data_IF_956821770130
#
_entry.id   IF_956821770130
#
_cell.length_a   1.000
_cell.length_b   1.000
_cell.length_c   1.000
_cell.angle_alpha   90.00
_cell.angle_beta   90.00
_cell.angle_gamma   90.00
#
_symmetry.space_group_name_H-M   'P 1'
#
loop_
_entity.id
_entity.type
_entity.pdbx_description
1 polymer ?
#
# COMPACT_ATOMS: atom_id res chain seq x y z
N UNK A 1 -29.66 -15.49 -44.25
CA UNK A 1 -28.94 -15.49 -43.31
C UNK A 1 -28.49 -14.78 -42.27
N UNK A 2 -28.84 -15.19 -41.22
CA UNK A 2 -28.74 -13.80 -39.70
C UNK A 2 -27.82 -14.14 -38.79
N UNK A 3 -27.16 -13.34 -39.18
CA UNK A 3 -25.37 -13.21 -38.38
C UNK A 3 -26.02 -13.23 -36.66
N UNK A 4 -26.06 -13.69 -36.06
CA UNK A 4 -26.05 -13.16 -34.38
C UNK A 4 -25.25 -12.47 -33.87
N UNK A 5 -24.95 -11.67 -33.79
CA UNK A 5 -23.56 -10.94 -33.19
C UNK A 5 -23.97 -11.23 -31.71
N UNK A 6 -23.12 -12.45 -30.91
CA UNK A 6 -23.05 -12.66 -29.53
C UNK A 6 -22.90 -11.47 -28.84
N UNK A 7 -23.07 -10.21 -28.02
CA UNK A 7 -22.78 -9.20 -27.25
C UNK A 7 -22.34 -9.86 -26.27
N UNK A 8 -20.73 -10.44 -25.65
CA UNK A 8 -20.83 -11.15 -24.59
C UNK A 8 -20.33 -9.76 -23.56
N UNK A 9 -21.24 -9.42 -23.04
CA UNK A 9 -20.93 -8.21 -21.80
C UNK A 9 -20.29 -9.30 -20.85
N UNK A 10 -18.70 -8.73 -20.74
CA UNK A 10 -17.98 -9.46 -19.32
C UNK A 10 -18.29 -7.85 -18.47
N UNK A 11 -19.47 -8.23 -17.81
CA UNK A 11 -19.54 -8.04 -16.34
C UNK A 11 -18.14 -8.07 -15.25
N UNK A 12 -16.96 -7.51 -15.72
CA UNK A 12 -16.07 -6.89 -14.37
C UNK A 12 -16.58 -7.69 -13.08
N UNK A 13 -16.62 -8.78 -12.40
CA UNK A 13 -16.83 -9.34 -10.92
C UNK A 13 -15.93 -8.33 -10.00
N UNK A 14 -16.36 -7.66 -9.53
CA UNK A 14 -15.41 -6.95 -8.54
C UNK A 14 -14.41 -8.19 -7.60
N UNK A 15 -13.37 -7.54 -7.72
CA UNK A 15 -12.08 -8.58 -7.00
C UNK A 15 -12.63 -8.89 -5.52
N UNK A 16 -12.77 -10.14 -5.20
CA UNK A 16 -13.51 -11.12 -4.31
C UNK A 16 -12.34 -11.63 -3.58
N UNK A 17 -12.39 -11.76 -2.03
CA UNK A 17 -11.44 -13.15 -1.72
C UNK A 17 -12.10 -14.56 -1.90
N UNK A 18 -11.14 -15.22 -2.25
CA UNK A 18 -11.77 -16.54 -3.05
C UNK A 18 -10.79 -17.90 -2.09
N UNK A 19 -11.21 -18.70 -1.76
CA UNK A 19 -10.23 -19.69 -1.18
C UNK A 19 -9.32 -20.23 -2.52
N UNK A 20 -7.86 -20.42 -1.15
CA UNK A 20 -6.89 -20.69 -2.27
C UNK A 20 -5.85 -21.17 -1.14
N UNK A 21 -5.03 -22.26 -2.08
CA UNK A 21 -3.49 -22.08 -1.33
C UNK A 21 -2.30 -21.55 -1.62
N UNK A 22 -1.36 -21.61 -0.38
CA UNK A 22 -0.33 -20.73 -0.84
C UNK A 22 0.32 -20.86 -1.85
N UNK A 23 0.26 -22.22 -2.77
CA UNK A 23 0.93 -22.70 -4.01
C UNK A 23 0.15 -21.52 -5.09
N UNK A 24 -0.91 -21.83 -4.93
CA UNK A 24 -1.37 -20.29 -5.82
C UNK A 24 -1.19 -19.04 -5.54
N UNK A 25 -1.06 -18.48 -4.37
CA UNK A 25 -0.59 -17.12 -3.82
C UNK A 25 1.41 -17.04 -5.10
N UNK A 26 1.98 -17.84 -4.26
CA UNK A 26 3.48 -18.06 -5.25
C UNK A 26 3.36 -18.09 -6.63
N UNK A 27 2.31 -18.69 -7.27
CA UNK A 27 2.09 -18.86 -8.56
C UNK A 27 1.82 -17.68 -9.27
N UNK A 28 0.95 -16.60 -8.38
CA UNK A 28 0.79 -15.39 -8.73
C UNK A 28 1.91 -14.24 -8.89
N UNK A 29 2.66 -14.73 -8.22
CA UNK A 29 3.71 -13.38 -7.72
C UNK A 29 5.10 -14.23 -8.24
N UNK A 30 4.86 -14.94 -9.16
CA UNK A 30 5.82 -15.60 -9.77
C UNK A 30 6.01 -15.49 -11.37
N UNK A 31 4.44 -15.01 -11.88
CA UNK A 31 4.52 -15.07 -13.21
C UNK A 31 4.61 -14.24 -14.09
N UNK A 32 6.03 -14.37 -14.85
CA UNK A 32 6.55 -13.00 -15.81
C UNK A 32 5.29 -12.36 -16.27
N UNK A 33 4.31 -12.41 -16.75
CA UNK A 33 3.19 -12.51 -17.70
C UNK A 33 2.05 -11.11 -16.81
N UNK A 34 2.35 -11.31 -15.63
CA UNK A 34 1.43 -10.86 -14.58
C UNK A 34 2.36 -9.33 -13.90
N UNK A 35 2.91 -8.74 -14.56
CA UNK A 35 3.86 -7.35 -14.16
C UNK A 35 3.08 -6.31 -13.65
N UNK A 36 2.17 -6.55 -13.24
CA UNK A 36 0.58 -5.23 -12.63
C UNK A 36 -0.34 -5.63 -11.75
N UNK A 37 -0.15 -7.41 -11.26
CA UNK A 37 -1.11 -7.76 -10.51
C UNK A 37 -0.68 -7.57 -9.23
N UNK A 38 -1.28 -6.87 -8.06
CA UNK A 38 -1.15 -7.21 -6.62
C UNK A 38 -1.78 -8.26 -6.12
N UNK A 39 -1.56 -8.75 -5.30
CA UNK A 39 -1.89 -10.39 -4.81
C UNK A 39 -2.30 -10.23 -3.01
N UNK A 40 -2.83 -10.48 -2.55
CA UNK A 40 -3.16 -10.80 -1.01
C UNK A 40 -3.33 -11.94 -0.87
N UNK A 41 -2.79 -12.40 0.19
CA UNK A 41 -3.23 -13.66 1.23
C UNK A 41 -3.34 -14.33 1.64
N UNK A 42 -4.57 -14.41 2.62
CA UNK A 42 -4.66 -14.99 4.38
C UNK A 42 -5.53 -15.90 4.44
N UNK A 43 -4.79 -16.61 5.09
CA UNK A 43 -5.09 -18.39 5.54
C UNK A 43 -5.65 -18.51 4.94
N UNK A 44 -5.50 -18.89 3.48
CA UNK A 44 -6.34 -20.29 2.84
C UNK A 44 -7.23 -19.38 1.91
N UNK A 45 -7.40 -17.78 1.75
CA UNK A 45 -7.95 -16.92 0.87
C UNK A 45 -7.15 -16.03 -0.22
N UNK A 46 -7.41 -16.02 -1.22
CA UNK A 46 -6.53 -14.84 -2.23
C UNK A 46 -6.94 -14.20 -2.75
N UNK A 47 -7.04 -12.77 -2.48
CA UNK A 47 -7.22 -11.31 -3.73
C UNK A 47 -6.80 -11.43 -4.51
N UNK A 48 -6.94 -10.91 -5.89
CA UNK A 48 -5.92 -10.62 -7.05
C UNK A 48 -6.33 -9.36 -7.58
N UNK A 49 -6.28 -8.17 -7.76
CA UNK A 49 -6.45 -6.77 -8.31
C UNK A 49 -5.78 -7.20 -9.53
N UNK A 50 -6.68 -6.98 -10.30
CA UNK A 50 -5.87 -7.22 -11.92
C UNK A 50 -6.06 -5.76 -12.27
N UNK A 51 -6.80 -4.79 -11.91
CA UNK A 51 -6.62 -3.24 -12.22
C UNK A 51 -5.58 -2.91 -12.62
N UNK A 52 -5.60 -2.01 -13.95
CA UNK A 52 -4.26 -1.75 -14.69
C UNK A 52 -4.22 -0.36 -13.70
N UNK A 53 -3.31 0.28 -13.59
CA UNK A 53 -2.98 1.52 -12.25
C UNK A 53 -3.47 2.42 -12.85
N UNK A 54 -4.78 3.25 -12.54
CA UNK A 54 -5.50 4.43 -12.86
C UNK A 54 -4.63 5.92 -12.83
N UNK A 55 -4.67 6.40 -13.84
CA UNK A 55 -3.52 8.10 -13.75
C UNK A 55 -3.94 8.47 -12.24
N UNK A 56 -5.18 8.38 -11.13
CA UNK A 56 -5.25 8.95 -9.95
C UNK A 56 -4.84 8.31 -9.54
N UNK A 57 -4.36 6.89 -9.22
CA UNK A 57 -4.05 5.83 -8.36
C UNK A 57 -2.58 6.75 -8.51
N UNK A 58 -2.05 6.39 -9.64
CA UNK A 58 -0.32 6.41 -10.00
C UNK A 58 -0.13 8.07 -9.33
N UNK A 59 -0.98 8.75 -9.53
CA UNK A 59 -0.61 10.19 -9.14
C UNK A 59 -0.28 10.61 -7.65
N UNK A 60 -1.17 9.33 -6.72
CA UNK A 60 -1.42 9.38 -5.65
C UNK A 60 0.04 8.98 -4.92
N UNK A 61 0.25 7.63 -5.31
CA UNK A 61 1.78 6.86 -5.30
C UNK A 61 2.81 7.55 -5.29
N UNK A 62 2.68 8.64 -6.41
CA UNK A 62 3.63 9.36 -6.73
C UNK A 62 3.75 10.26 -5.49
N UNK A 63 2.64 10.90 -5.30
CA UNK A 63 2.87 11.80 -4.34
C UNK A 63 3.61 11.39 -3.22
N UNK A 64 2.89 10.65 -2.27
CA UNK A 64 3.20 9.91 -1.19
C UNK A 64 4.78 9.58 -1.09
N UNK A 65 5.89 9.04 -2.10
CA UNK A 65 7.14 9.21 -1.72
C UNK A 65 7.82 10.48 -1.93
N UNK A 66 7.25 11.44 -2.68
CA UNK A 66 7.51 13.06 -2.70
C UNK A 66 7.18 13.27 -1.34
N UNK A 67 6.01 12.91 -0.70
CA UNK A 67 5.69 13.29 0.91
C UNK A 67 6.83 12.93 1.69
N UNK A 68 7.45 11.74 1.32
CA UNK A 68 8.32 10.50 2.24
C UNK A 68 9.92 11.49 2.38
N UNK A 69 10.06 11.86 0.93
CA UNK A 69 11.00 12.53 0.69
C UNK A 69 11.45 13.61 1.29
N UNK A 70 10.21 14.64 1.17
CA UNK A 70 10.54 15.87 2.01
C UNK A 70 10.64 16.13 3.35
N UNK A 71 9.79 14.62 3.96
CA UNK A 71 9.69 14.87 5.36
C UNK A 71 11.27 14.27 5.93
N UNK A 72 11.71 13.41 5.26
CA UNK A 72 13.12 12.86 5.91
C UNK A 72 14.29 13.68 5.46
N UNK A 73 14.29 14.46 4.07
CA UNK A 73 14.76 15.48 4.01
C UNK A 73 14.99 16.70 5.08
N UNK A 74 14.00 16.92 5.90
CA UNK A 74 14.21 17.74 7.36
C UNK A 74 15.09 17.02 8.65
N UNK A 75 15.31 15.60 8.12
CA UNK A 75 15.99 14.55 9.52
C UNK A 75 17.12 13.99 9.09
N UNK A 76 18.73 14.94 8.84
CA UNK A 76 19.50 14.41 8.14
C UNK A 76 20.22 13.24 8.82
N UNK A 77 20.68 12.26 8.39
CA UNK A 77 21.08 10.94 8.99
C UNK A 77 19.62 10.33 9.08
N UNK A 78 18.82 10.26 9.00
CA UNK A 78 18.00 9.70 8.89
C UNK A 78 17.89 8.63 7.71
N UNK A 79 18.19 7.01 7.80
CA UNK A 79 18.01 6.71 6.46
C UNK A 79 16.46 6.21 6.00
N UNK A 80 15.73 5.94 5.43
CA UNK A 80 14.74 5.28 4.84
C UNK A 80 14.66 4.68 3.44
N UNK A 81 13.75 3.99 3.17
CA UNK A 81 13.73 2.77 2.36
C UNK A 81 12.23 3.09 1.78
N UNK A 82 11.60 3.66 0.70
CA UNK A 82 10.31 3.31 0.12
C UNK A 82 10.10 1.99 -1.09
N UNK A 83 9.31 1.42 -0.56
CA UNK A 83 9.40 -0.01 -1.01
C UNK A 83 8.03 -0.44 -1.53
N UNK A 84 7.34 0.65 -1.76
CA UNK A 84 5.62 0.59 -2.48
C UNK A 84 5.81 -0.43 -3.82
N UNK A 85 5.06 -1.57 -3.47
CA UNK A 85 4.76 -2.52 -4.55
C UNK A 85 5.59 -3.92 -4.59
N UNK A 86 6.29 -3.71 -3.64
CA UNK A 86 6.86 -4.84 -2.87
C UNK A 86 6.55 -5.83 -2.52
N UNK A 87 6.15 -7.40 -2.46
CA UNK A 87 5.22 -8.01 -1.86
C UNK A 87 6.38 -8.35 -0.61
N UNK A 88 5.55 -8.48 0.21
CA UNK A 88 5.57 -8.67 1.99
C UNK A 88 5.04 -9.96 2.43
N UNK A 89 5.40 -10.95 3.03
CA UNK A 89 5.40 -12.23 3.09
C UNK A 89 5.51 -12.95 4.49
N UNK A 90 4.86 -13.25 5.89
CA UNK A 90 5.08 -14.66 6.04
C UNK A 90 4.80 -15.82 5.58
N UNK A 91 5.41 -17.14 5.47
CA UNK A 91 5.55 -18.02 4.49
C UNK A 91 4.37 -18.71 4.75
N UNK A 92 3.30 -19.13 4.02
CA UNK A 92 2.62 -20.04 4.47
C UNK A 92 1.14 -19.64 4.66
N UNK A 93 1.26 -18.77 5.35
CA UNK A 93 0.43 -18.02 6.48
C UNK A 93 -0.17 -17.03 5.60
N UNK A 94 0.62 -15.63 5.29
CA UNK A 94 -0.01 -14.19 5.06
C UNK A 94 0.56 -13.84 3.65
N UNK A 95 0.53 -12.97 2.95
CA UNK A 95 1.10 -12.21 1.80
C UNK A 95 0.55 -10.96 1.46
N UNK A 96 0.62 -9.72 0.96
CA UNK A 96 0.76 -8.52 0.44
C UNK A 96 1.44 -8.11 -0.50
N UNK A 97 0.44 -7.09 -0.74
CA UNK A 97 1.07 -6.18 -2.50
C UNK A 97 0.62 -4.93 -2.32
N UNK A 98 0.99 -4.35 -1.20
CA UNK A 98 0.59 -3.08 -0.27
C UNK A 98 1.49 -1.29 -1.41
N UNK A 99 0.29 -0.45 -1.92
CA UNK A 99 1.09 0.88 -2.61
C UNK A 99 2.15 1.36 -2.23
N UNK A 100 2.37 1.37 -0.66
CA UNK A 100 3.24 1.85 0.17
C UNK A 100 3.94 0.54 1.18
N UNK A 101 5.07 1.18 1.41
CA UNK A 101 6.10 0.28 2.15
C UNK A 101 7.10 1.14 2.32
N UNK A 102 6.99 1.54 3.81
CA UNK A 102 8.07 2.23 4.28
C UNK A 102 8.72 1.55 5.57
N UNK A 103 10.61 1.31 5.11
CA UNK A 103 11.63 1.17 6.11
C UNK A 103 12.27 2.77 6.62
N UNK A 104 12.13 2.74 8.00
CA UNK A 104 13.07 3.72 8.35
C UNK A 104 14.19 3.41 9.53
N UNK A 105 14.98 3.78 8.87
CA UNK A 105 16.45 3.29 9.81
C UNK A 105 17.22 2.38 9.30
N UNK A 106 18.02 1.71 9.79
CA UNK A 106 18.78 0.68 9.64
C UNK A 106 18.06 -1.08 9.55
N UNK A 107 18.18 -1.48 8.36
CA UNK A 107 17.77 -3.44 8.11
C UNK A 107 17.00 -2.60 7.38
N UNK A 108 16.61 -1.83 6.34
CA UNK A 108 15.92 -2.44 5.11
C UNK A 108 16.08 -3.84 4.35
N UNK A 109 15.37 -4.20 3.92
CA UNK A 109 16.04 -5.67 3.11
C UNK A 109 16.43 -5.13 1.56
N UNK A 110 17.41 -6.24 1.65
CA UNK A 110 18.04 -5.88 0.34
C UNK A 110 17.98 -7.33 -0.54
N UNK A 111 17.62 -7.25 -1.90
CA UNK A 111 17.46 -7.83 -2.48
C UNK A 111 18.70 -8.88 -3.29
N UNK A 112 19.42 -9.97 -2.80
CA UNK A 112 20.39 -10.75 -3.67
C UNK A 112 20.10 -11.69 -4.48
N UNK A 113 20.76 -11.75 -6.03
CA UNK A 113 21.22 -12.44 -6.56
C UNK A 113 20.45 -13.95 -6.40
N UNK A 114 19.52 -14.58 -7.03
CA UNK A 114 18.50 -15.41 -7.00
C UNK A 114 17.87 -15.89 -5.82
N UNK A 115 17.68 -15.00 -4.73
CA UNK A 115 16.79 -14.67 -4.05
C UNK A 115 15.06 -14.44 -4.74
N UNK A 116 14.29 -14.99 -3.93
CA UNK A 116 12.75 -14.43 -4.35
C UNK A 116 12.43 -12.68 -4.72
N UNK A 117 11.70 -12.49 -5.41
CA UNK A 117 11.94 -10.68 -5.12
C UNK A 117 10.38 -10.38 -4.29
N UNK A 118 10.47 -10.95 -3.25
CA UNK A 118 9.43 -10.66 -2.04
C UNK A 118 10.13 -11.09 -0.96
N UNK A 119 9.88 -9.61 -0.08
CA UNK A 119 10.33 -9.66 1.24
C UNK A 119 9.41 -10.11 1.99
N UNK A 120 10.52 -11.27 3.03
CA UNK A 120 10.14 -12.52 3.46
C UNK A 120 10.38 -11.82 4.99
N UNK A 121 9.23 -11.44 6.02
CA UNK A 121 8.95 -10.76 7.27
C UNK A 121 9.71 -11.66 8.51
N UNK A 122 9.34 -13.26 8.06
CA UNK A 122 10.32 -13.88 9.39
C UNK A 122 11.94 -13.88 8.81
N UNK A 123 12.65 -13.66 8.09
CA UNK A 123 13.74 -13.19 7.58
C UNK A 123 14.42 -11.61 7.90
N UNK A 124 13.81 -10.33 7.45
CA UNK A 124 13.87 -8.90 7.62
C UNK A 124 12.57 -8.84 8.66
N UNK A 125 13.20 -6.92 8.81
CA UNK A 125 12.08 -6.69 9.95
C UNK A 125 10.83 -6.18 9.05
N UNK A 126 10.02 -5.71 9.98
CA UNK A 126 8.54 -5.41 9.63
C UNK A 126 9.40 -3.96 9.32
N UNK A 127 7.96 -3.82 8.59
CA UNK A 127 8.19 -2.28 8.08
C UNK A 127 7.64 -1.39 8.94
N UNK A 128 7.59 -0.31 8.79
CA UNK A 128 7.39 0.94 10.01
C UNK A 128 5.87 0.89 9.48
N UNK A 129 6.07 1.34 8.55
CA UNK A 129 4.38 1.71 7.73
C UNK A 129 4.08 1.41 6.29
N UNK A 130 2.78 0.55 5.95
CA UNK A 130 2.42 0.33 4.52
C UNK A 130 1.08 1.18 4.57
N UNK A 131 0.94 1.42 3.39
CA UNK A 131 -0.32 1.82 3.08
C UNK A 131 -1.29 1.28 1.79
N UNK A 132 -2.28 1.50 1.27
CA UNK A 132 -3.32 1.44 0.19
C UNK A 132 -3.75 2.34 -0.33
N UNK A 133 -3.77 2.62 -1.62
CA UNK A 133 -4.41 4.03 -2.57
C UNK A 133 -5.81 3.29 -3.12
N UNK A 134 -6.76 3.91 -2.21
CA UNK A 134 -8.06 3.33 -2.18
C UNK A 134 -8.58 4.05 -4.06
N UNK A 135 -8.89 3.37 -5.02
CA UNK A 135 -9.96 4.21 -5.75
C UNK A 135 -11.35 3.34 -5.77
N UNK A 136 -10.95 2.00 -5.55
CA UNK A 136 -12.44 0.90 -6.00
C UNK A 136 -12.41 -0.15 -4.96
N UNK A 137 -11.25 -0.07 -4.20
CA UNK A 137 -11.09 -1.14 -2.99
C UNK A 137 -11.40 -0.56 -1.47
N UNK A 138 -11.81 0.87 -1.39
CA UNK A 138 -11.94 1.05 0.20
C UNK A 138 -12.21 0.34 0.87
N UNK A 139 -13.57 -0.29 0.74
CA UNK A 139 -13.84 -0.75 2.00
C UNK A 139 -13.20 -2.36 2.10
N UNK A 140 -12.30 -2.73 0.91
CA UNK A 140 -11.24 -4.28 1.43
C UNK A 140 -10.47 -3.37 2.54
N UNK A 141 -9.68 -2.91 1.70
CA UNK A 141 -8.79 -1.73 2.30
C UNK A 141 -9.27 -1.87 3.72
N UNK A 142 -10.35 -1.10 4.28
CA UNK A 142 -10.31 -0.79 5.91
C UNK A 142 -10.82 -2.16 6.36
N UNK A 143 -11.01 -3.24 5.58
CA UNK A 143 -11.66 -4.51 6.57
C UNK A 143 -10.78 -5.61 6.42
N UNK A 144 -10.81 -6.62 5.31
CA UNK A 144 -9.99 -7.81 4.92
C UNK A 144 -8.50 -7.24 4.83
N UNK A 145 -7.60 -6.55 3.99
CA UNK A 145 -6.97 -6.16 3.50
C UNK A 145 -6.16 -5.16 4.82
N UNK A 146 -6.92 -4.15 6.69
CA UNK A 146 -6.45 -4.30 7.55
C UNK A 146 -6.36 -4.99 8.57
N UNK A 147 -6.50 -6.18 8.45
CA UNK A 147 -7.24 -7.14 9.46
C UNK A 147 -5.69 -8.17 8.69
N UNK A 148 -5.39 -8.38 7.68
CA UNK A 148 -4.38 -9.23 6.78
C UNK A 148 -3.01 -8.23 7.71
N UNK A 149 -2.80 -6.32 7.35
CA UNK A 149 -1.84 -6.13 7.70
C UNK A 149 -1.29 -6.29 9.40
N UNK A 150 -2.80 -6.27 10.62
CA UNK A 150 -2.60 -6.18 11.96
C UNK A 150 -1.84 -7.54 11.80
N UNK A 151 -2.60 -9.36 11.12
CA UNK A 151 -1.92 -10.15 11.60
C UNK A 151 -0.07 -10.60 10.99
N UNK A 152 0.32 -9.35 10.27
CA UNK A 152 1.41 -9.39 9.74
C UNK A 152 2.00 -8.39 10.47
N UNK A 153 1.57 -7.89 11.06
CA UNK A 153 2.41 -7.27 12.90
C UNK A 153 3.09 -6.04 12.34
N UNK A 154 2.29 -5.27 11.29
CA UNK A 154 2.45 -3.69 10.83
C UNK A 154 2.41 -2.84 11.55
N UNK A 155 2.94 -1.69 12.26
CA UNK A 155 2.78 -1.08 13.27
C UNK A 155 1.94 0.20 12.84
N UNK A 156 1.74 1.03 11.71
CA UNK A 156 0.95 1.51 10.91
C UNK A 156 0.69 1.42 10.08
N UNK A 157 -0.69 1.73 9.38
CA UNK A 157 -1.63 1.13 8.33
C UNK A 157 -2.35 2.49 8.19
N UNK A 158 -1.86 3.10 6.35
CA UNK A 158 -2.71 3.61 5.84
C UNK A 158 -3.87 3.32 4.86
N UNK A 159 -5.40 4.28 4.65
CA UNK A 159 -5.51 3.94 3.94
C UNK A 159 -5.98 5.48 3.09
N UNK A 160 -5.44 5.65 1.64
CA UNK A 160 -5.77 7.02 1.01
C UNK A 160 -7.16 6.78 -0.21
N UNK A 161 -8.00 7.39 0.71
CA UNK A 161 -9.29 7.60 -0.23
C UNK A 161 -9.38 8.56 -1.00
N UNK A 162 -9.09 7.95 -2.39
CA UNK A 162 -8.99 9.26 -3.47
C UNK A 162 -10.49 9.72 -3.78
N UNK A 163 -11.55 8.99 -3.58
CA UNK A 163 -12.86 9.73 -3.69
C UNK A 163 -13.09 11.02 -2.79
N UNK A 164 -12.64 10.20 -1.27
CA UNK A 164 -13.24 11.44 -0.29
C UNK A 164 -12.04 12.27 0.12
N UNK A 165 -11.19 12.28 -0.71
CA UNK A 165 -9.79 12.94 -0.23
C UNK A 165 -9.21 12.65 1.12
N UNK A 166 -8.78 11.69 1.71
CA UNK A 166 -8.97 11.71 3.26
C UNK A 166 -7.54 10.48 3.51
N UNK A 167 -7.06 10.92 4.25
CA UNK A 167 -6.25 9.78 4.57
C UNK A 167 -6.60 9.38 6.15
N UNK A 168 -6.66 7.74 6.11
CA UNK A 168 -7.37 7.08 7.84
C UNK A 168 -5.93 6.87 8.07
N UNK A 169 -5.55 6.78 8.89
CA UNK A 169 -4.05 6.45 9.69
C UNK A 169 -4.65 5.39 11.07
N UNK A 170 -3.87 4.71 10.79
CA UNK A 170 -3.69 3.11 11.90
C UNK A 170 -2.92 2.94 12.13
N UNK A 171 -3.03 2.85 13.81
CA UNK A 171 -1.86 2.29 14.44
C UNK A 171 -2.23 0.80 15.51
N UNK A 172 -0.83 0.19 14.87
CA UNK A 172 -1.76 -1.41 15.70
C UNK A 172 -1.78 -1.75 17.16
N UNK A 173 -2.46 -2.14 17.73
CA UNK A 173 -2.39 -2.32 19.74
C UNK A 173 -1.71 -3.32 19.85
N UNK A 174 -1.63 -3.58 20.93
CA UNK A 174 -1.35 -4.77 21.55
C UNK A 174 -2.13 -5.87 21.68
N UNK A 175 -3.44 -5.83 21.40
CA UNK A 175 -4.70 -6.53 21.51
C UNK A 175 -4.62 -6.93 19.91
N UNK A 176 -3.10 -6.48 19.09
CA UNK A 176 -3.27 -6.97 17.42
C UNK A 176 -4.63 -6.28 16.45
N UNK A 177 -4.87 -4.93 17.07
CA UNK A 177 -6.42 -4.24 16.69
C UNK A 177 -5.94 -3.17 15.95
N UNK A 178 -6.16 -2.65 15.05
CA UNK A 178 -6.08 -1.41 14.71
C UNK A 178 -6.75 -0.15 15.37
N UNK A 179 -6.55 1.09 15.37
CA UNK A 179 -6.51 1.90 16.43
C UNK A 179 -6.39 3.26 15.32
N UNK A 180 -7.38 4.50 14.91
CA UNK A 180 -7.35 5.49 14.03
C UNK A 180 -6.29 6.44 15.37
N UNK A 181 -5.79 7.37 14.27
CA UNK A 181 -4.80 7.92 14.73
C UNK A 181 -4.53 9.25 14.11
N UNK A 182 -4.51 10.22 14.83
CA UNK A 182 -4.66 12.14 14.11
C UNK A 182 -2.81 12.33 13.80
N UNK A 183 -2.13 11.55 14.27
CA UNK A 183 -0.73 11.65 14.06
C UNK A 183 0.04 10.54 13.79
N UNK A 184 0.69 10.18 13.06
CA UNK A 184 1.58 9.64 12.63
C UNK A 184 3.07 8.93 13.69
N UNK A 185 3.03 7.68 13.36
CA UNK A 185 3.51 6.97 14.56
C UNK A 185 4.94 7.10 13.43
N UNK A 186 5.28 6.57 12.36
CA UNK A 186 6.10 6.13 11.75
C UNK A 186 6.75 7.93 11.06
N UNK A 187 6.11 8.83 10.47
CA UNK A 187 6.75 10.11 10.32
C UNK A 187 6.12 11.04 12.16
N UNK A 188 7.13 10.70 12.92
CA UNK A 188 6.75 11.08 14.56
C UNK A 188 6.18 12.63 14.28
N UNK A 189 5.01 13.04 15.22
CA UNK A 189 4.80 14.61 15.00
C UNK A 189 4.11 15.08 13.26
N UNK A 190 3.73 14.02 12.37
CA UNK A 190 3.25 14.71 11.26
C UNK A 190 1.78 14.38 10.89
N UNK A 191 0.73 15.48 11.38
CA UNK A 191 -0.37 15.47 11.52
C UNK A 191 -1.06 14.42 10.42
N UNK A 192 -1.71 14.11 10.22
CA UNK A 192 -2.88 13.08 9.47
C UNK A 192 -3.55 14.16 8.54
N UNK A 193 -4.08 15.17 9.22
CA UNK A 193 -4.73 16.44 8.29
C UNK A 193 -3.86 16.95 7.46
N UNK A 194 -2.27 17.09 8.01
CA UNK A 194 -1.62 17.93 7.07
C UNK A 194 -1.86 16.87 5.32
N UNK A 195 -1.61 15.61 5.72
CA UNK A 195 -1.83 14.65 4.06
C UNK A 195 -3.13 15.14 3.27
N UNK A 196 -4.34 15.29 4.16
CA UNK A 196 -5.47 15.60 3.27
C UNK A 196 -5.89 17.05 2.89
N UNK A 197 -5.27 18.24 3.72
CA UNK A 197 -4.73 19.78 2.91
C UNK A 197 -3.55 19.14 1.74
N UNK A 198 -2.89 18.15 1.90
CA UNK A 198 -2.00 18.16 0.68
C UNK A 198 -2.81 17.58 -0.41
N UNK A 199 -3.40 16.13 -0.13
CA UNK A 199 -4.69 15.79 -0.95
C UNK A 199 -5.22 17.09 -1.57
N UNK A 200 -5.93 17.91 -0.83
CA UNK A 200 -6.64 19.08 -1.85
C UNK A 200 -5.82 19.78 -2.88
N UNK A 201 -4.68 19.78 -2.83
CA UNK A 201 -3.98 20.27 -3.69
C UNK A 201 -3.58 19.86 -5.10
N UNK A 202 -4.09 18.20 -5.04
CA UNK A 202 -3.85 17.37 -6.52
C UNK A 202 -4.37 18.30 -7.39
N UNK A 203 -5.48 19.04 -7.51
CA UNK A 203 -6.07 19.78 -8.55
C UNK A 203 -4.46 20.55 -9.41
N UNK A 204 -3.45 21.00 -8.92
CA UNK A 204 -2.42 21.63 -9.51
C UNK A 204 -1.12 20.48 -9.92
N UNK A 205 -1.17 19.20 -9.63
CA UNK A 205 -0.49 18.52 -10.03
C UNK A 205 0.35 17.98 -8.77
N UNK A 206 0.72 16.91 -8.61
CA UNK A 206 1.82 15.71 -7.34
C UNK A 206 2.40 16.48 -7.14
N UNK A 207 3.43 17.18 -8.16
CA UNK A 207 4.66 18.07 -7.75
C UNK A 207 4.35 19.14 -7.16
N UNK A 208 3.13 19.97 -7.44
CA UNK A 208 2.69 20.91 -6.49
C UNK A 208 2.67 21.16 -5.39
N UNK A 209 1.80 19.80 -5.19
CA UNK A 209 1.02 19.32 -3.78
C UNK A 209 2.18 19.13 -2.58
N UNK A 210 2.96 18.39 -3.83
CA UNK A 210 4.74 17.89 -2.54
C UNK A 210 5.17 19.26 -2.44
N UNK A 211 5.32 20.07 -3.13
CA UNK A 211 5.98 21.70 -2.99
C UNK A 211 4.66 22.53 -1.99
N UNK A 212 4.47 22.15 -1.86
CA UNK A 212 2.93 22.93 -0.92
C UNK A 212 3.07 22.24 0.93
N UNK A 213 3.39 20.89 0.20
CA UNK A 213 3.41 20.04 1.73
C UNK A 213 5.00 20.04 2.16
N UNK A 214 5.63 20.75 1.53
CA UNK A 214 7.49 20.43 2.06
C UNK A 214 7.39 22.24 2.81
N UNK A 215 6.59 22.73 1.85
CA UNK A 215 6.41 24.40 2.99
C UNK A 215 5.39 24.66 4.18
N UNK A 216 4.87 24.00 4.37
CA UNK A 216 4.19 23.61 5.64
C UNK A 216 4.56 22.84 6.75
N UNK A 217 5.42 21.70 6.40
CA UNK A 217 6.50 20.73 7.16
C UNK A 217 7.58 22.09 7.70
N UNK A 218 8.31 22.55 7.22
CA UNK A 218 9.01 23.80 7.25
C UNK A 218 8.92 24.72 8.81
N UNK A 219 7.51 24.30 8.86
CA UNK A 219 6.78 25.92 10.07
C UNK A 219 6.36 24.09 11.69
N UNK A 220 6.79 22.67 10.98
CA UNK A 220 6.28 21.82 12.01
C UNK A 220 7.84 21.44 12.94
#
# INVERSE_FOLDING_TARGET
MASTTVTSTTQSALPQWIPATWDDFIAYCEDPTLDEVRVFFDRGYLFVDMGNEGINHARFIRLFAMLFLSWFARKPGVLFDDLGGCVLEKPKTQGASPDLVLYIGEGSPQWQEGEPRRVNLTQWRIPDLVGEVADTTLATDLDEKKQLYAALEIPEYWVIDIKGERVLAFRLQDNKKYQEIEYSLALEGLPISLLEQTLAQLHSGNGNAALWFAQQIANL
#
